data_IF_470139257942
#
_entry.id   IF_470139257942
#
_cell.length_a   1.000
_cell.length_b   1.000
_cell.length_c   1.000
_cell.angle_alpha   90.00
_cell.angle_beta   90.00
_cell.angle_gamma   90.00
#
_symmetry.space_group_name_H-M   'P 1'
#
loop_
_entity.id
_entity.type
_entity.pdbx_description
1 polymer ?
#
# COMPACT_ATOMS: atom_id res chain seq x y z
N UNK A 1 19.82 -1.20 26.55
CA UNK A 1 19.19 -0.70 25.21
C UNK A 1 17.98 -1.19 24.91
N UNK A 2 16.98 -0.13 24.53
CA UNK A 2 15.31 -0.27 24.27
C UNK A 2 15.55 -0.77 23.24
N UNK A 3 14.51 -1.93 23.02
CA UNK A 3 13.93 -2.60 22.10
C UNK A 3 12.68 -2.37 21.66
N UNK A 4 12.91 -1.28 20.31
CA UNK A 4 11.43 -0.88 19.85
C UNK A 4 10.96 -1.76 18.73
N UNK A 5 9.52 -2.12 18.56
CA UNK A 5 8.80 -2.49 17.59
C UNK A 5 7.70 -1.97 17.50
N UNK A 6 7.26 -1.49 15.95
CA UNK A 6 6.14 -1.26 15.39
C UNK A 6 6.17 -1.98 14.14
N UNK A 7 4.41 -1.96 13.92
CA UNK A 7 3.70 -2.90 12.93
C UNK A 7 2.79 -1.90 12.33
N UNK A 8 1.93 -2.12 11.00
CA UNK A 8 0.52 -1.85 10.99
C UNK A 8 -0.75 -1.73 12.04
N UNK A 9 -1.14 -0.67 12.19
CA UNK A 9 -2.39 -0.46 13.52
C UNK A 9 -3.13 -1.26 13.26
N UNK A 10 -3.23 -2.36 12.19
CA UNK A 10 -4.76 -3.38 11.80
C UNK A 10 -4.01 -3.92 10.48
N UNK A 11 -4.27 -5.59 10.44
CA UNK A 11 -4.08 -6.28 9.73
C UNK A 11 -5.30 -7.20 9.28
N UNK A 12 -5.61 -7.13 8.27
CA UNK A 12 -6.86 -7.80 7.70
C UNK A 12 -6.12 -8.53 6.96
N UNK A 13 -6.60 -10.33 7.21
CA UNK A 13 -6.71 -11.46 6.20
C UNK A 13 -7.63 -12.02 6.36
N UNK A 14 -8.44 -12.35 4.67
CA UNK A 14 -9.19 -13.17 4.50
C UNK A 14 -9.56 -13.06 2.70
N UNK A 15 -10.54 -14.48 2.35
CA UNK A 15 -11.25 -14.63 0.92
C UNK A 15 -11.85 -13.08 1.06
N UNK A 16 -11.69 -12.66 -0.06
CA UNK A 16 -12.98 -11.46 -0.31
C UNK A 16 -12.96 -10.11 0.27
N UNK A 17 -12.04 -10.08 0.90
CA UNK A 17 -12.15 -8.65 2.23
C UNK A 17 -12.16 -7.58 1.79
N UNK A 18 -11.65 -7.05 0.42
CA UNK A 18 -12.19 -6.00 -0.59
C UNK A 18 -13.51 -6.17 -0.38
N UNK A 19 -14.66 -6.57 -0.76
CA UNK A 19 -16.06 -6.66 -0.77
C UNK A 19 -15.95 -5.88 0.90
N UNK A 20 -15.67 -5.28 1.82
CA UNK A 20 -16.01 -4.90 2.73
C UNK A 20 -14.86 -3.79 2.97
N UNK A 21 -14.24 -3.33 2.12
CA UNK A 21 -13.06 -1.98 2.26
C UNK A 21 -13.59 -0.74 2.65
N UNK A 22 -15.03 -0.57 2.34
CA UNK A 22 -15.47 0.84 3.06
C UNK A 22 -15.42 0.50 4.57
N UNK A 23 -16.38 -0.56 4.86
CA UNK A 23 -16.32 -0.80 6.29
C UNK A 23 -15.19 -0.68 7.37
N UNK A 24 -14.23 -0.75 6.84
CA UNK A 24 -13.10 -0.77 7.11
C UNK A 24 -12.65 0.24 7.41
N UNK A 25 -12.49 1.29 6.97
CA UNK A 25 -11.91 2.42 6.59
C UNK A 25 -12.95 3.70 7.07
N UNK A 26 -13.94 3.32 7.05
CA UNK A 26 -15.26 4.59 7.77
C UNK A 26 -14.66 5.02 9.17
N UNK A 27 -13.79 4.39 10.30
CA UNK A 27 -13.13 5.12 11.49
C UNK A 27 -11.71 6.16 10.55
N UNK A 28 -11.27 6.15 9.99
CA UNK A 28 -10.07 6.64 9.65
C UNK A 28 -10.61 8.09 8.72
N UNK A 29 -11.81 8.28 7.85
CA UNK A 29 -12.74 9.22 6.83
C UNK A 29 -13.52 8.53 6.46
N UNK A 30 -14.57 9.48 5.67
CA UNK A 30 -15.68 9.35 4.32
C UNK A 30 -15.21 9.29 3.33
N UNK A 31 -14.22 10.12 2.89
CA UNK A 31 -13.61 10.32 0.87
C UNK A 31 -12.36 9.61 1.42
N UNK A 32 -12.54 8.45 0.49
CA UNK A 32 -11.04 7.46 0.28
C UNK A 32 -10.63 8.09 -1.53
N UNK A 33 -9.20 8.30 -1.40
CA UNK A 33 -8.69 8.49 -2.73
C UNK A 33 -7.78 7.24 -3.11
N UNK A 34 -8.76 5.96 -3.94
CA UNK A 34 -8.05 4.84 -4.13
C UNK A 34 -6.74 4.84 -5.43
N UNK A 35 -5.98 5.02 -5.18
CA UNK A 35 -4.77 4.56 -5.87
C UNK A 35 -4.86 3.37 -6.46
N UNK A 36 -4.73 2.64 -8.02
CA UNK A 36 -4.81 1.75 -8.54
C UNK A 36 -4.39 1.74 -9.93
N UNK A 37 -3.97 0.62 -10.61
CA UNK A 37 -3.46 0.36 -11.60
C UNK A 37 -4.79 0.13 -12.65
N UNK A 38 -5.14 0.59 -14.16
CA UNK A 38 -5.92 0.45 -14.92
C UNK A 38 -6.04 -0.84 -14.94
N UNK A 39 -5.13 -1.93 -15.31
CA UNK A 39 -4.80 -3.15 -15.36
C UNK A 39 -5.61 -3.70 -14.27
N UNK A 40 -5.25 -3.22 -12.86
CA UNK A 40 -5.82 -3.88 -11.75
C UNK A 40 -7.05 -3.37 -11.15
N UNK A 41 -8.04 -1.94 -11.69
CA UNK A 41 -9.28 -1.76 -11.65
C UNK A 41 -10.27 -2.77 -12.38
N UNK A 42 -9.48 -3.14 -13.64
CA UNK A 42 -10.42 -4.22 -14.24
C UNK A 42 -10.34 -5.69 -13.51
N UNK A 43 -9.40 -5.96 -12.82
CA UNK A 43 -9.38 -7.36 -11.86
C UNK A 43 -10.34 -7.47 -10.77
N UNK A 44 -10.30 -6.06 -10.02
CA UNK A 44 -10.69 -5.82 -8.75
C UNK A 44 -12.01 -4.74 -8.45
N UNK A 45 -12.00 -3.80 -9.55
CA UNK A 45 -12.60 -2.87 -9.17
C UNK A 45 -13.80 -3.26 -8.79
N UNK A 46 -14.88 -4.07 -9.77
CA UNK A 46 -16.16 -4.50 -9.01
C UNK A 46 -16.45 -4.72 -7.43
N UNK A 47 -15.19 -5.90 -7.14
CA UNK A 47 -15.34 -6.30 -5.79
C UNK A 47 -14.95 -4.54 -4.56
N UNK A 48 -14.12 -3.65 -5.27
CA UNK A 48 -14.22 -2.25 -4.20
C UNK A 48 -15.04 -1.82 -4.35
N UNK A 49 -15.73 -1.22 -5.58
CA UNK A 49 -16.89 -1.21 -6.05
C UNK A 49 -18.10 -1.81 -4.46
N UNK A 50 -18.44 -2.92 -4.65
CA UNK A 50 -19.22 -3.63 -3.69
C UNK A 50 -18.66 -3.50 -2.27
N UNK A 51 -17.39 -3.01 -2.09
CA UNK A 51 -17.17 -2.77 -0.63
C UNK A 51 -17.46 -1.00 -0.27
N UNK A 52 -17.52 -0.68 -0.76
CA UNK A 52 -18.15 0.95 -0.28
C UNK A 52 -19.65 1.13 -0.77
N UNK A 53 -20.33 0.20 -1.54
CA UNK A 53 -21.58 0.15 -1.35
C UNK A 53 -22.22 0.49 -0.40
N UNK A 54 -22.34 -0.65 0.46
CA UNK A 54 -22.64 -0.72 1.95
C UNK A 54 -21.50 -0.50 3.13
N UNK A 55 -21.12 1.01 2.18
CA UNK A 55 -20.46 1.66 3.70
C UNK A 55 -21.06 3.03 3.43
N UNK A 56 -20.69 4.07 5.10
CA UNK A 56 -21.09 5.47 4.86
C UNK A 56 -19.72 5.89 3.99
N UNK A 57 -18.92 5.65 3.40
CA UNK A 57 -17.53 6.51 2.75
C UNK A 57 -17.61 6.11 1.50
N UNK A 58 -17.25 6.71 0.69
CA UNK A 58 -17.02 7.55 -0.84
C UNK A 58 -15.99 7.22 -1.54
N UNK A 59 -15.46 6.90 -2.38
CA UNK A 59 -14.52 6.65 -2.83
C UNK A 59 -14.15 7.53 -4.16
N UNK A 60 -13.02 8.03 -4.24
CA UNK A 60 -12.74 8.40 -6.11
C UNK A 60 -11.40 7.62 -6.11
N UNK A 61 -11.14 7.65 -8.01
CA UNK A 61 -10.06 6.32 -8.57
C UNK A 61 -8.89 6.93 -8.93
N UNK A 62 -7.82 7.01 -8.44
CA UNK A 62 -7.04 7.62 -9.42
C UNK A 62 -6.04 6.72 -9.89
N UNK A 63 -5.87 6.17 -11.23
CA UNK A 63 -4.78 5.74 -12.12
C UNK A 63 -3.11 5.87 -11.49
N UNK A 64 -2.18 4.77 -11.44
CA UNK A 64 -1.42 5.39 -10.70
C UNK A 64 -0.16 4.72 -12.12
N UNK A 65 0.36 5.97 -12.43
CA UNK A 65 1.37 5.57 -14.26
C UNK A 65 2.69 5.03 -13.90
N UNK A 66 2.38 4.02 -12.89
CA UNK A 66 3.90 2.97 -12.37
C UNK A 66 4.80 3.08 -12.02
N UNK A 67 5.41 4.14 -11.95
CA UNK A 67 6.49 4.45 -11.12
C UNK A 67 5.98 4.78 -9.33
N UNK A 68 7.02 4.52 -8.49
CA UNK A 68 7.21 5.47 -7.12
C UNK A 68 7.87 6.56 -7.15
N UNK A 69 7.83 7.65 -8.20
CA UNK A 69 8.31 8.49 -7.84
C UNK A 69 7.74 10.09 -7.72
N UNK A 70 8.61 10.89 -7.34
CA UNK A 70 8.68 12.20 -6.38
C UNK A 70 7.25 12.81 -7.54
N UNK A 71 7.93 13.09 -9.02
CA UNK A 71 6.62 13.42 -10.05
C UNK A 71 5.57 12.94 -9.75
N UNK A 72 4.97 11.93 -9.65
CA UNK A 72 4.12 11.07 -9.50
C UNK A 72 3.04 11.53 -8.43
N UNK A 73 3.89 10.94 -7.23
CA UNK A 73 3.52 11.83 -5.80
C UNK A 73 2.90 12.89 -6.20
N UNK A 74 3.75 14.03 -7.10
CA UNK A 74 3.27 15.30 -6.58
C UNK A 74 1.79 15.44 -7.41
N UNK A 75 2.24 14.94 -8.45
CA UNK A 75 1.02 14.87 -9.50
C UNK A 75 -0.65 14.07 -8.03
N UNK A 76 -0.63 13.41 -7.95
CA UNK A 76 -1.49 12.91 -7.14
C UNK A 76 -1.98 13.73 -6.11
N UNK A 77 -1.27 14.28 -5.72
CA UNK A 77 -1.33 15.84 -4.53
C UNK A 77 -1.58 16.40 -5.38
N UNK A 78 -1.14 17.00 -6.13
CA UNK A 78 -1.79 18.31 -6.51
C UNK A 78 -3.18 18.15 -7.43
N UNK A 79 -3.73 17.07 -7.96
CA UNK A 79 -4.55 17.15 -8.88
C UNK A 79 -6.18 16.23 -8.07
N UNK A 80 -5.54 15.79 -7.09
CA UNK A 80 -6.84 14.72 -6.08
C UNK A 80 -6.54 15.19 -4.72
N UNK A 81 -5.61 15.53 -3.91
CA UNK A 81 -5.86 15.85 -2.62
C UNK A 81 -6.00 17.56 -2.30
N UNK A 82 -5.17 18.10 -3.25
CA UNK A 82 -5.30 19.68 -3.15
C UNK A 82 -6.52 20.22 -3.91
N UNK A 83 -7.17 19.85 -4.74
CA UNK A 83 -8.28 19.80 -5.56
C UNK A 83 -9.70 18.99 -5.44
N UNK A 84 -9.20 18.18 -4.61
CA UNK A 84 -10.58 17.20 -4.49
C UNK A 84 -10.47 17.37 -2.61
N UNK A 85 -11.65 16.68 -2.11
CA UNK A 85 -11.17 16.42 -0.82
C UNK A 85 -12.01 15.00 -0.10
N UNK A 86 -10.27 14.77 -0.13
CA UNK A 86 -10.26 13.60 0.09
C UNK A 86 -9.59 13.07 1.71
N UNK A 87 -9.92 12.21 2.57
CA UNK A 87 -9.56 11.45 3.69
C UNK A 87 -8.61 11.30 4.16
N UNK A 88 -8.92 9.97 3.50
CA UNK A 88 -8.30 8.86 3.35
C UNK A 88 -7.41 8.02 2.08
N UNK A 89 -6.24 8.16 2.14
CA UNK A 89 -5.01 7.76 0.64
C UNK A 89 -5.35 6.20 0.88
N UNK A 90 -5.81 5.02 -0.39
CA UNK A 90 -6.02 3.65 -0.11
C UNK A 90 -5.39 3.60 -1.65
N UNK A 91 -4.10 2.41 -1.55
CA UNK A 91 -3.23 1.76 -2.54
C UNK A 91 -3.62 0.52 -2.73
N UNK A 92 -4.35 0.27 -3.92
CA UNK A 92 -4.55 -1.36 -3.97
C UNK A 92 -3.17 -1.56 -5.52
N UNK A 93 -2.07 -2.54 -5.12
CA UNK A 93 -1.84 -3.26 -5.84
C UNK A 93 -0.19 -3.67 -5.72
N UNK A 94 0.81 -3.34 -5.73
CA UNK A 94 2.08 -4.25 -5.69
C UNK A 94 3.03 -3.43 -5.00
N UNK A 95 4.08 -3.58 -4.35
CA UNK A 95 5.08 -2.61 -4.14
C UNK A 95 5.61 -0.66 -4.42
N UNK A 96 5.11 -0.94 -5.57
CA UNK A 96 5.52 0.34 -6.28
C UNK A 96 4.49 0.85 -5.58
N UNK A 97 3.15 0.49 -5.86
CA UNK A 97 2.18 1.41 -5.89
C UNK A 97 1.60 1.37 -4.06
N UNK A 98 1.81 0.69 -3.30
CA UNK A 98 1.93 0.65 -1.89
C UNK A 98 3.12 1.57 -1.29
N UNK A 99 4.08 1.67 -1.87
CA UNK A 99 4.83 2.61 -1.84
C UNK A 99 4.52 4.09 -2.04
N UNK A 100 3.65 4.71 -2.95
CA UNK A 100 3.71 5.63 -3.75
C UNK A 100 1.87 6.04 -2.95
N UNK A 101 1.16 5.54 -1.99
CA UNK A 101 0.19 5.40 -1.62
C UNK A 101 0.70 5.97 0.11
N UNK A 102 1.94 5.14 0.43
CA UNK A 102 2.29 5.83 1.75
C UNK A 102 3.33 6.92 1.49
N UNK A 103 3.31 7.57 0.29
CA UNK A 103 4.17 8.97 0.05
C UNK A 103 3.48 9.81 0.31
N UNK A 104 2.49 9.97 -0.98
CA UNK A 104 1.28 10.39 -0.89
C UNK A 104 0.61 11.14 0.54
N UNK A 105 0.43 9.62 1.68
CA UNK A 105 -0.08 9.88 2.84
C UNK A 105 0.50 10.68 3.88
N UNK A 106 2.06 10.08 3.55
CA UNK A 106 3.00 11.37 4.55
C UNK A 106 2.93 12.69 3.90
N UNK A 107 3.06 12.87 3.05
CA UNK A 107 3.36 14.07 2.27
C UNK A 107 1.84 14.73 2.68
N UNK A 108 1.07 14.49 2.64
CA UNK A 108 -0.60 14.94 3.22
C UNK A 108 -1.15 15.12 4.30
N UNK A 109 -0.39 13.85 5.42
CA UNK A 109 -0.80 14.09 6.46
C UNK A 109 -1.88 13.41 6.63
N UNK A 110 -2.27 12.47 5.82
CA UNK A 110 -3.78 11.44 6.07
C UNK A 110 -3.53 10.08 6.35
N UNK A 111 -4.59 9.37 6.74
CA UNK A 111 -4.40 7.97 6.92
C UNK A 111 -3.97 6.91 5.61
N UNK A 112 -3.24 6.08 5.73
CA UNK A 112 -3.01 5.02 4.38
C UNK A 112 -3.71 3.70 4.72
N UNK A 113 -3.76 3.36 3.57
CA UNK A 113 -4.62 1.79 3.88
C UNK A 113 -3.82 0.82 2.58
N UNK A 114 -3.05 0.22 2.98
CA UNK A 114 -2.31 -1.05 2.09
C UNK A 114 -3.04 -2.19 1.51
N UNK A 115 -3.45 -2.51 0.43
CA UNK A 115 -4.34 -3.41 -0.08
C UNK A 115 -3.48 -4.40 -1.32
N UNK A 116 -2.54 -4.88 -0.77
CA UNK A 116 -1.67 -6.00 -1.77
C UNK A 116 -2.67 -6.93 -2.76
N UNK A 117 -2.26 -6.97 -4.19
CA UNK A 117 -2.64 -7.98 -5.11
C UNK A 117 -1.70 -8.87 -5.35
N UNK A 118 -0.68 -8.87 -5.06
CA UNK A 118 0.38 -9.74 -5.10
C UNK A 118 1.01 -10.07 -3.89
N UNK A 119 1.52 -11.13 -3.35
CA UNK A 119 2.54 -11.29 -2.18
C UNK A 119 3.96 -11.62 -2.57
N UNK A 120 4.51 -11.13 -3.29
CA UNK A 120 6.26 -10.10 -3.63
C UNK A 120 6.89 -9.92 -2.57
N UNK A 121 6.87 -9.02 -1.88
CA UNK A 121 7.51 -8.21 -0.83
C UNK A 121 6.80 -7.78 0.39
N UNK A 122 7.76 -7.50 1.30
CA UNK A 122 7.13 -6.85 2.49
C UNK A 122 6.48 -5.12 2.97
N UNK A 123 6.78 -4.76 1.62
CA UNK A 123 6.86 -3.34 1.82
C UNK A 123 5.38 -2.88 1.79
N UNK A 124 4.14 -3.80 1.91
CA UNK A 124 3.15 -3.44 2.19
C UNK A 124 2.88 -2.55 3.82
N UNK A 125 3.57 -3.91 4.84
CA UNK A 125 3.69 -3.29 6.20
C UNK A 125 4.87 -2.52 6.72
N UNK A 126 5.71 -2.30 6.28
CA UNK A 126 6.98 -1.11 6.47
C UNK A 126 6.41 0.40 6.36
N UNK A 127 6.93 0.66 7.65
CA UNK A 127 7.38 2.57 7.58
C UNK A 127 8.13 2.73 6.64
N UNK A 128 8.33 2.51 5.13
CA UNK A 128 9.23 2.94 4.42
C UNK A 128 8.51 3.35 3.23
N UNK A 129 8.53 3.98 1.98
CA UNK A 129 8.47 4.21 1.01
C UNK A 129 9.92 4.37 -0.07
N UNK A 130 10.35 3.64 -1.30
CA UNK A 130 11.31 3.65 -2.22
C UNK A 130 11.11 4.54 -2.80
N UNK A 131 11.50 5.18 -3.10
CA UNK A 131 11.19 6.86 -4.63
C UNK A 131 12.51 6.17 -6.23
N UNK A 132 11.90 6.21 -6.99
CA UNK A 132 12.49 6.43 -7.67
C UNK A 132 12.37 7.56 -8.79
N UNK A 133 13.20 7.53 -9.62
CA UNK A 133 12.92 8.63 -11.18
C UNK A 133 12.06 7.61 -11.78
N UNK A 134 11.65 8.99 -12.73
CA UNK A 134 10.66 8.56 -13.81
C UNK A 134 11.01 7.26 -14.64
N UNK A 135 12.36 6.93 -15.05
CA UNK A 135 12.83 6.13 -15.60
C UNK A 135 13.56 5.11 -14.87
N UNK A 136 13.05 4.66 -13.39
CA UNK A 136 12.77 3.57 -12.67
C UNK A 136 13.84 3.38 -12.00
N UNK A 137 15.14 4.57 -11.48
CA UNK A 137 16.45 4.45 -11.06
C UNK A 137 15.90 5.06 -9.60
N UNK A 138 16.20 4.18 -8.71
CA UNK A 138 17.02 4.32 -7.13
C UNK A 138 17.26 6.00 -7.12
N UNK A 139 16.60 6.23 -6.37
CA UNK A 139 16.62 8.11 -5.83
C UNK A 139 16.39 8.34 -4.55
N UNK A 140 15.55 7.73 -3.64
CA UNK A 140 15.65 8.02 -2.04
C UNK A 140 14.93 6.78 -1.36
N UNK A 141 15.18 6.87 0.05
CA UNK A 141 14.90 6.27 1.10
C UNK A 141 13.61 7.30 1.44
N UNK A 142 12.09 6.81 1.85
CA UNK A 142 11.52 7.99 2.85
C UNK A 142 11.07 7.15 3.73
N UNK A 143 11.84 7.33 4.85
CA UNK A 143 11.49 6.99 6.58
C UNK A 143 10.17 7.44 6.95
N UNK A 144 9.26 6.70 7.27
CA UNK A 144 7.64 7.24 7.43
C UNK A 144 7.63 7.40 9.21
N UNK A 145 6.74 8.13 9.54
CA UNK A 145 7.11 8.19 11.26
C UNK A 145 6.10 6.82 12.00
N UNK A 146 5.51 6.10 11.00
CA UNK A 146 4.44 5.06 11.07
C UNK A 146 4.49 4.20 10.20
N UNK A 147 4.17 2.91 10.36
CA UNK A 147 3.32 1.66 9.40
C UNK A 147 1.92 2.46 8.97
N UNK A 148 1.28 1.54 8.02
CA UNK A 148 0.46 2.09 7.64
C UNK A 148 -1.20 1.78 8.12
N UNK A 149 -1.75 2.43 8.29
CA UNK A 149 -2.79 2.80 9.46
C UNK A 149 -3.87 1.42 9.06
N UNK A 150 -4.16 0.60 8.41
CA UNK A 150 -4.33 -0.65 8.11
C UNK A 150 -3.71 -1.78 6.59
N UNK A 151 -3.35 -2.97 6.86
CA UNK A 151 -2.59 -3.19 5.72
C UNK A 151 -3.98 -4.66 5.44
N UNK A 152 -4.51 -4.50 3.86
CA UNK A 152 -5.84 -5.52 4.05
C UNK A 152 -5.21 -6.45 3.28
N UNK A 153 -4.89 -8.02 3.07
CA UNK A 153 -4.34 -9.27 2.33
C UNK A 153 -6.01 -9.93 1.67
N UNK A 154 -6.41 -9.79 0.49
CA UNK A 154 -7.34 -10.23 0.21
C UNK A 154 -6.88 -11.59 -0.57
N UNK A 155 -7.38 -12.86 0.08
CA UNK A 155 -6.61 -14.09 0.04
C UNK A 155 -7.00 -14.45 -1.60
N UNK A 156 -8.20 -14.10 -1.99
CA UNK A 156 -8.63 -14.39 -3.08
C UNK A 156 -8.33 -14.10 -4.17
N UNK A 157 -7.85 -12.57 -3.92
CA UNK A 157 -7.08 -11.62 -5.09
C UNK A 157 -5.22 -12.47 -4.89
N UNK A 158 -5.00 -12.19 -4.26
CA UNK A 158 -3.55 -13.23 -3.91
C UNK A 158 -3.56 -14.12 -4.65
N UNK A 159 -4.91 -14.96 -4.51
CA UNK A 159 -4.31 -16.58 -4.90
C UNK A 159 -4.17 -16.38 -6.28
N UNK A 160 -4.95 -16.06 -7.00
CA UNK A 160 -4.93 -15.59 -8.55
C UNK A 160 -3.93 -14.85 -9.34
N UNK A 161 -2.75 -14.71 -8.27
CA UNK A 161 -1.38 -13.89 -8.79
C UNK A 161 -0.61 -14.93 -9.52
N UNK A 162 0.26 -14.48 -10.47
CA UNK A 162 1.14 -15.08 -10.90
C UNK A 162 2.20 -16.19 -9.46
N UNK A 163 1.93 -17.11 -9.92
CA UNK A 163 3.33 -18.12 -8.83
C UNK A 163 4.27 -17.49 -8.54
N UNK A 164 4.90 -17.07 -9.49
CA UNK A 164 6.55 -16.27 -9.56
C UNK A 164 6.52 -15.43 -8.34
N UNK A 165 5.46 -14.67 -8.24
CA UNK A 165 5.34 -13.61 -7.83
C UNK A 165 5.07 -13.92 -5.59
N UNK A 166 4.36 -15.00 -5.61
CA UNK A 166 4.23 -15.94 -4.48
C UNK A 166 5.80 -16.48 -4.29
N UNK A 167 6.62 -16.83 -4.98
CA UNK A 167 7.93 -17.44 -5.06
C UNK A 167 8.99 -16.20 -4.57
N UNK A 168 8.57 -15.28 -5.22
CA UNK A 168 9.75 -13.83 -4.81
C UNK A 168 9.15 -13.35 -3.25
N UNK A 169 8.06 -13.47 -2.69
CA UNK A 169 7.81 -12.95 -1.33
C UNK A 169 7.86 -14.21 -0.46
N UNK A 170 8.44 -15.19 -1.28
CA UNK A 170 8.79 -16.47 -0.04
C UNK A 170 10.40 -15.84 0.54
N UNK A 171 10.69 -15.80 -1.06
CA UNK A 171 12.42 -15.61 -1.25
C UNK A 171 13.20 -14.21 -0.13
N UNK A 172 11.71 -13.03 -0.21
CA UNK A 172 11.73 -11.70 0.52
C UNK A 172 11.97 -11.91 1.66
N UNK A 173 11.06 -12.87 2.39
CA UNK A 173 10.83 -13.75 4.07
C UNK A 173 11.81 -13.96 4.54
N UNK A 174 12.02 -15.11 3.50
CA UNK A 174 13.78 -16.08 4.05
C UNK A 174 14.69 -14.80 3.95
N UNK A 175 14.56 -13.74 2.69
CA UNK A 175 16.27 -12.96 2.81
C UNK A 175 16.59 -11.73 4.15
N UNK A 176 15.24 -11.62 5.45
CA UNK A 176 14.89 -11.12 6.58
C UNK A 176 15.61 -11.85 7.40
N UNK A 177 15.50 -13.46 7.43
CA UNK A 177 16.35 -14.11 8.45
C UNK A 177 17.24 -13.66 8.54
N UNK A 178 18.29 -14.37 6.98
CA UNK A 178 19.56 -14.18 6.73
C UNK A 178 20.36 -12.75 7.05
N UNK A 179 19.89 -11.79 6.93
CA UNK A 179 19.64 -10.17 7.21
C UNK A 179 19.93 -10.18 8.60
N UNK A 180 19.05 -10.43 9.72
CA UNK A 180 19.12 -10.25 10.58
C UNK A 180 20.34 -11.30 11.52
N UNK A 181 20.72 -12.36 10.92
CA UNK A 181 21.49 -12.73 11.38
C UNK A 181 23.01 -12.12 10.93
N UNK A 182 23.18 -11.75 9.79
CA UNK A 182 24.55 -10.83 9.30
C UNK A 182 24.38 -9.18 10.20
N UNK A 183 23.55 -8.82 10.45
CA UNK A 183 23.45 -7.85 11.41
C UNK A 183 23.82 -8.08 12.99
N UNK A 184 23.45 -9.11 13.55
CA UNK A 184 23.49 -9.84 14.73
C UNK A 184 24.95 -9.87 15.00
N UNK A 185 25.64 -10.39 13.47
CA UNK A 185 27.18 -10.81 13.59
C UNK A 185 28.03 -9.96 13.77
N UNK A 186 27.62 -9.18 13.22
CA UNK A 186 28.33 -7.74 12.93
C UNK A 186 28.06 -6.80 13.77
N UNK A 187 27.02 -7.04 14.62
CA UNK A 187 26.92 -5.92 15.65
C UNK A 187 26.13 -4.69 15.31
N UNK A 188 26.14 -4.59 14.38
CA UNK A 188 25.08 -3.32 13.92
C UNK A 188 23.75 -3.43 14.30
#
# INVERSE_FOLDING_TARGET
MAKILISPSKYIQGPGELKKLGQYVENLGKKALVLITESGYKRVGSAIEAGFNDSQAVMDVCYFNRECSKVEVDRIIDKYVNQGDCDIIIGIGGGKLADTAKAVAYYTKKPVVVCPTIASTDAPCSALSVLYTEDGVFDQYLFLPKNPDIVMMDTEVISKSPVRLTVAGIGDALATYFEARACKASGA
#
